data_IF_011881303055
#
_entry.id   IF_011881303055
#
_cell.length_a   1.000
_cell.length_b   1.000
_cell.length_c   1.000
_cell.angle_alpha   90.00
_cell.angle_beta   90.00
_cell.angle_gamma   90.00
#
_symmetry.space_group_name_H-M   'P 1'
#
loop_
_entity.id
_entity.type
_entity.pdbx_description
1 polymer ?
#
# COMPACT_ATOMS: atom_id res chain seq x y z
N UNK A 1 44.73 -0.58 8.26
CA UNK A 1 43.54 0.46 7.89
C UNK A 1 43.05 -0.37 6.41
N UNK A 2 41.56 -0.90 7.19
CA UNK A 2 40.91 -0.74 5.77
C UNK A 2 39.71 0.14 5.79
N UNK A 3 40.41 1.13 4.75
CA UNK A 3 39.45 2.39 4.44
C UNK A 3 37.74 2.26 4.15
N UNK A 4 36.86 2.48 4.84
CA UNK A 4 35.52 2.35 4.29
C UNK A 4 35.72 3.11 2.85
N UNK A 5 35.56 2.76 2.11
CA UNK A 5 35.05 2.91 0.43
C UNK A 5 33.62 3.21 0.62
N UNK A 6 33.64 4.88 1.04
CA UNK A 6 32.11 5.20 1.07
C UNK A 6 31.45 5.33 0.02
N UNK A 7 30.53 4.34 -0.75
CA UNK A 7 30.10 4.43 -1.75
C UNK A 7 29.49 5.81 -2.40
N UNK A 8 29.65 5.99 -3.65
CA UNK A 8 29.27 7.31 -3.72
C UNK A 8 27.60 7.21 -4.01
N UNK A 9 27.20 8.74 -4.10
CA UNK A 9 25.92 9.34 -3.81
C UNK A 9 24.78 8.41 -4.76
N UNK A 10 25.48 8.29 -5.95
CA UNK A 10 24.75 7.53 -7.15
C UNK A 10 24.82 6.03 -7.12
N UNK A 11 25.82 5.57 -6.55
CA UNK A 11 25.77 4.11 -6.15
C UNK A 11 24.56 3.85 -4.97
N UNK A 12 24.67 4.61 -4.25
CA UNK A 12 23.59 4.36 -3.00
C UNK A 12 22.48 4.82 -4.02
N UNK A 13 22.18 5.94 -4.51
CA UNK A 13 20.63 5.92 -5.46
C UNK A 13 20.46 4.57 -6.12
N UNK A 14 21.19 4.14 -6.40
CA UNK A 14 20.92 3.08 -7.47
C UNK A 14 20.72 1.93 -6.81
N UNK A 15 21.03 1.51 -5.61
CA UNK A 15 21.32 0.58 -4.63
C UNK A 15 19.88 0.61 -4.06
N UNK A 16 19.43 1.83 -3.59
CA UNK A 16 18.20 1.91 -3.03
C UNK A 16 16.92 1.99 -3.85
N UNK A 17 17.17 2.14 -4.86
CA UNK A 17 16.26 2.03 -5.74
C UNK A 17 15.90 0.29 -6.57
N UNK A 18 17.02 -0.34 -6.52
CA UNK A 18 16.83 -1.84 -6.62
C UNK A 18 16.49 -2.62 -5.51
N UNK A 19 16.79 -1.96 -4.09
CA UNK A 19 15.85 -2.75 -3.04
C UNK A 19 14.67 -2.28 -3.38
N UNK A 20 14.27 -1.06 -3.48
CA UNK A 20 12.60 -0.75 -3.53
C UNK A 20 12.07 -1.25 -4.48
N UNK A 21 12.54 -1.92 -5.70
CA UNK A 21 12.07 -2.15 -6.55
C UNK A 21 11.69 -3.77 -6.43
N UNK A 22 12.57 -4.59 -5.61
CA UNK A 22 12.50 -5.35 -5.11
C UNK A 22 11.36 -6.30 -4.35
N UNK A 23 11.52 -4.54 -3.03
CA UNK A 23 10.12 -4.63 -2.28
C UNK A 23 8.90 -4.93 -2.99
N UNK A 24 8.54 -3.76 -3.61
CA UNK A 24 7.12 -3.75 -4.53
C UNK A 24 7.05 -4.95 -5.00
N UNK A 25 8.32 -5.75 -5.78
CA UNK A 25 8.01 -7.00 -6.49
C UNK A 25 7.36 -7.67 -5.13
N UNK A 26 7.80 -7.73 -4.31
CA UNK A 26 8.11 -9.31 -3.15
C UNK A 26 6.44 -8.60 -2.45
N UNK A 27 6.22 -7.57 -1.76
CA UNK A 27 4.43 -7.30 -1.82
C UNK A 27 3.72 -7.68 -2.79
N UNK A 28 3.84 -7.37 -4.33
CA UNK A 28 2.99 -8.26 -4.76
C UNK A 28 2.81 -9.26 -5.21
N UNK A 29 3.70 -10.39 -4.51
CA UNK A 29 3.84 -11.53 -4.74
C UNK A 29 3.27 -12.20 -3.42
N UNK A 30 3.83 -12.13 -2.13
CA UNK A 30 3.92 -12.44 -0.68
C UNK A 30 3.25 -11.84 -0.17
N UNK A 31 1.50 -12.04 0.70
CA UNK A 31 0.54 -11.17 1.72
C UNK A 31 1.53 -11.62 3.13
N UNK A 32 1.21 -10.94 3.90
CA UNK A 32 2.00 -10.96 5.05
C UNK A 32 1.50 -12.19 6.20
N UNK A 33 2.44 -12.28 6.77
CA UNK A 33 1.85 -13.88 7.85
C UNK A 33 0.45 -13.80 8.64
N UNK A 34 0.32 -12.68 9.05
CA UNK A 34 -0.89 -12.75 9.54
C UNK A 34 -2.11 -12.76 8.78
N UNK A 35 -2.13 -12.34 7.84
CA UNK A 35 -3.35 -12.21 6.37
C UNK A 35 -3.45 -13.58 6.21
N UNK A 36 -1.95 -14.33 6.27
CA UNK A 36 -2.06 -16.13 5.51
C UNK A 36 -2.58 -16.66 6.91
N UNK A 37 -2.64 -16.32 8.10
CA UNK A 37 -2.74 -16.95 8.89
C UNK A 37 -4.28 -16.62 9.50
N UNK A 38 -4.33 -15.75 8.99
CA UNK A 38 -6.03 -15.61 9.27
C UNK A 38 -7.21 -16.53 7.26
N UNK A 39 -6.08 -16.18 7.01
CA UNK A 39 -6.94 -16.79 5.49
C UNK A 39 -6.89 -18.18 5.75
N UNK A 40 -6.14 -18.92 6.44
CA UNK A 40 -6.54 -20.49 6.92
C UNK A 40 -7.69 -20.98 8.57
N UNK A 41 -7.09 -19.82 8.90
CA UNK A 41 -8.25 -19.87 10.15
C UNK A 41 -9.72 -20.18 9.26
N UNK A 42 -10.06 -18.72 8.10
CA UNK A 42 -11.46 -18.70 7.72
C UNK A 42 -11.17 -20.25 6.83
N UNK A 43 -10.43 -20.50 6.19
CA UNK A 43 -10.75 -21.65 5.51
C UNK A 43 -11.08 -23.08 6.49
N UNK A 44 -11.13 -23.61 7.44
CA UNK A 44 -10.43 -24.05 8.45
C UNK A 44 -12.47 -23.93 9.59
N UNK A 45 -13.32 -22.85 9.09
CA UNK A 45 -14.00 -22.67 9.86
C UNK A 45 -15.33 -22.56 8.59
N UNK A 46 -14.71 -22.31 7.55
CA UNK A 46 -16.17 -22.73 6.27
C UNK A 46 -16.69 -24.17 6.55
N UNK A 47 -17.55 -23.89 6.17
CA UNK A 47 -19.51 -25.00 5.96
C UNK A 47 -19.36 -25.35 4.52
N UNK A 48 -19.18 -24.01 3.29
CA UNK A 48 -20.02 -24.46 2.61
C UNK A 48 -18.93 -25.04 1.60
N UNK A 49 -19.05 -26.23 1.11
CA UNK A 49 -18.14 -26.83 0.30
C UNK A 49 -17.73 -26.18 -1.12
N UNK A 50 -18.44 -25.26 -1.85
CA UNK A 50 -17.90 -24.07 -2.32
C UNK A 50 -17.19 -23.17 -2.47
N UNK A 51 -16.87 -22.29 -1.50
CA UNK A 51 -15.97 -21.59 -0.73
C UNK A 51 -14.78 -22.66 0.24
N UNK A 52 -15.17 -23.43 0.76
CA UNK A 52 -13.93 -24.36 1.04
C UNK A 52 -13.15 -24.40 -1.02
N UNK A 53 -13.59 -24.54 -1.74
CA UNK A 53 -12.93 -24.98 -2.75
C UNK A 53 -12.05 -22.99 -3.29
N UNK A 54 -12.79 -22.21 -2.76
CA UNK A 54 -11.87 -21.21 -3.14
C UNK A 54 -10.85 -20.36 -2.04
N UNK A 55 -10.75 -20.81 -0.96
CA UNK A 55 -9.78 -21.04 0.21
C UNK A 55 -8.91 -21.51 -0.43
N UNK A 56 -8.73 -22.77 -0.95
CA UNK A 56 -8.02 -23.98 -1.21
C UNK A 56 -7.31 -23.16 -2.49
N UNK A 57 -8.11 -22.59 -3.31
CA UNK A 57 -7.69 -22.14 -4.80
C UNK A 57 -6.51 -20.96 -4.25
N UNK A 58 -7.39 -19.65 -3.40
CA UNK A 58 -6.55 -18.76 -2.40
C UNK A 58 -4.93 -19.13 -2.21
N UNK A 59 -5.04 -20.54 -1.11
CA UNK A 59 -3.62 -21.04 -0.87
C UNK A 59 -2.73 -21.39 -1.59
N UNK A 60 -3.03 -22.31 -3.13
CA UNK A 60 -2.42 -22.46 -3.44
C UNK A 60 -2.02 -21.47 -4.61
N UNK A 61 -2.74 -20.55 -5.28
CA UNK A 61 -2.32 -19.62 -5.73
C UNK A 61 -1.26 -18.63 -5.04
N UNK A 62 -1.10 -18.68 -3.68
CA UNK A 62 0.10 -17.90 -2.77
C UNK A 62 1.32 -18.63 -3.28
N UNK A 63 0.84 -19.75 -3.03
CA UNK A 63 2.37 -20.76 -3.28
C UNK A 63 2.61 -20.87 -5.19
N UNK A 64 2.14 -20.59 -5.85
CA UNK A 64 2.17 -20.40 -7.46
C UNK A 64 2.38 -18.72 -7.64
N UNK A 65 2.23 -18.11 -7.31
CA UNK A 65 2.64 -16.30 -7.17
C UNK A 65 4.21 -16.73 -6.90
N UNK A 66 4.37 -17.20 -6.14
CA UNK A 66 5.67 -16.90 -5.41
C UNK A 66 7.24 -17.94 -6.18
N UNK A 67 6.80 -19.11 -6.24
CA UNK A 67 7.31 -19.80 -7.23
C UNK A 67 7.72 -19.97 -8.65
N UNK A 68 6.85 -18.74 -9.38
CA UNK A 68 6.24 -18.51 -10.29
C UNK A 68 7.14 -17.17 -11.17
N UNK A 69 7.38 -16.45 -9.84
CA UNK A 69 7.50 -14.93 -9.76
C UNK A 69 6.66 -13.98 -10.33
N UNK A 70 4.66 -14.26 -9.95
CA UNK A 70 4.20 -13.20 -10.69
C UNK A 70 3.11 -12.85 -9.30
N UNK A 71 2.41 -11.55 -9.59
CA UNK A 71 1.68 -11.26 -8.38
C UNK A 71 0.69 -12.29 -8.26
N UNK A 72 0.39 -12.43 -7.18
CA UNK A 72 -0.75 -13.26 -6.39
C UNK A 72 -2.16 -12.90 -7.13
N UNK A 73 -2.62 -11.58 -7.44
CA UNK A 73 -3.75 -10.74 -8.22
C UNK A 73 -3.16 -10.25 -9.33
N UNK A 74 -4.42 -10.59 -10.87
CA UNK A 74 -4.43 -10.12 -11.74
C UNK A 74 -4.14 -8.51 -11.54
N UNK A 75 -5.19 -7.92 -10.49
CA UNK A 75 -5.08 -6.52 -10.41
C UNK A 75 -4.33 -5.81 -9.03
N UNK A 76 -3.20 -5.94 -9.79
CA UNK A 76 -1.73 -5.64 -8.99
C UNK A 76 -2.14 -3.90 -8.19
N UNK A 77 -2.76 -3.07 -8.37
CA UNK A 77 -2.80 -1.81 -7.64
C UNK A 77 -2.45 -0.70 -8.08
N UNK A 78 -2.47 0.30 -7.16
CA UNK A 78 -1.74 1.55 -7.47
C UNK A 78 -0.95 1.65 -5.94
N UNK A 79 0.45 1.89 -6.23
CA UNK A 79 0.91 1.96 -5.53
C UNK A 79 1.39 3.38 -4.73
N UNK A 80 1.57 3.32 -3.15
CA UNK A 80 1.46 5.05 -2.57
C UNK A 80 2.51 4.33 -1.69
N UNK A 81 3.37 5.42 -1.48
CA UNK A 81 4.21 5.21 -0.28
C UNK A 81 4.14 6.30 0.27
N UNK A 82 4.24 5.95 2.15
CA UNK A 82 4.65 7.22 3.16
C UNK A 82 6.52 6.72 3.52
N UNK A 83 6.33 8.40 3.12
CA UNK A 83 7.63 8.49 3.48
C UNK A 83 8.21 9.41 4.64
N UNK A 84 8.28 8.90 6.30
CA UNK A 84 9.13 9.18 7.19
C UNK A 84 10.02 9.74 7.09
N UNK A 85 10.79 10.65 6.65
CA UNK A 85 12.04 11.08 6.42
C UNK A 85 12.63 11.96 7.63
N UNK A 86 14.02 11.42 7.79
CA UNK A 86 15.13 12.63 8.56
C UNK A 86 15.45 13.88 7.57
N UNK A 87 15.58 14.74 8.17
CA UNK A 87 16.11 16.43 7.59
C UNK A 87 17.70 16.18 7.15
N UNK A 88 18.46 14.96 8.14
CA UNK A 88 19.75 15.19 7.43
C UNK A 88 20.05 13.63 6.83
N UNK A 89 18.58 13.00 6.44
CA UNK A 89 19.05 12.10 5.29
C UNK A 89 19.67 11.93 3.95
N UNK A 90 20.35 11.59 3.73
CA UNK A 90 21.61 12.15 2.67
C UNK A 90 21.05 11.72 1.07
N UNK A 91 20.09 11.53 1.20
CA UNK A 91 19.12 11.05 -0.48
C UNK A 91 17.69 11.38 0.27
N UNK A 92 17.56 12.40 0.61
CA UNK A 92 16.20 13.05 0.87
C UNK A 92 15.48 13.70 -0.35
N UNK A 93 16.64 14.34 -1.02
CA UNK A 93 16.59 15.31 -1.85
C UNK A 93 15.87 14.18 -3.42
N UNK A 94 16.55 13.22 -3.18
CA UNK A 94 16.26 11.87 -4.46
C UNK A 94 15.14 10.53 -4.29
N UNK A 95 14.78 10.86 -2.85
CA UNK A 95 13.84 9.84 -2.94
C UNK A 95 12.20 9.73 -3.55
N UNK A 96 11.60 10.77 -4.28
CA UNK A 96 10.94 10.67 -5.11
C UNK A 96 10.90 10.26 -6.27
N UNK A 97 12.38 10.52 -7.16
CA UNK A 97 13.00 10.09 -8.40
C UNK A 97 13.15 8.67 -8.31
N UNK A 98 13.93 8.44 -7.10
CA UNK A 98 14.20 7.02 -6.60
C UNK A 98 13.11 6.23 -6.33
N UNK A 99 11.93 6.52 -5.46
CA UNK A 99 10.45 5.29 -5.49
C UNK A 99 9.47 5.40 -7.25
N UNK A 100 9.95 6.35 -7.94
CA UNK A 100 9.21 6.00 -8.92
C UNK A 100 9.93 5.13 -10.19
N UNK A 101 11.54 5.82 -10.14
CA UNK A 101 12.20 4.81 -10.88
C UNK A 101 12.16 2.87 -10.56
N UNK A 102 12.13 2.71 -9.04
CA UNK A 102 11.71 1.69 -8.73
C UNK A 102 10.68 0.80 -8.76
N UNK A 103 9.51 2.01 -9.19
CA UNK A 103 7.55 1.56 -10.00
C UNK A 103 7.84 0.99 -10.91
N UNK A 104 8.91 1.52 -11.80
CA UNK A 104 8.36 1.26 -13.55
C UNK A 104 10.00 -0.12 -13.16
N UNK A 105 11.35 0.17 -12.46
CA UNK A 105 11.61 -1.59 -12.57
C UNK A 105 11.04 -2.68 -12.44
N UNK A 106 9.81 -2.69 -11.40
CA UNK A 106 9.50 -3.79 -10.29
C UNK A 106 7.84 -3.97 -11.40
N UNK A 107 7.52 -2.99 -12.56
CA UNK A 107 6.40 -2.86 -13.42
C UNK A 107 7.02 -3.94 -14.27
N UNK A 108 8.11 -4.38 -15.02
CA UNK A 108 8.77 -4.92 -15.54
C UNK A 108 8.99 -6.69 -14.83
N UNK A 109 9.69 -6.16 -14.23
CA UNK A 109 10.51 -7.46 -13.48
C UNK A 109 9.57 -8.19 -12.62
N UNK A 110 8.62 -7.77 -11.80
CA UNK A 110 7.37 -8.37 -11.31
C UNK A 110 6.01 -9.22 -12.58
N UNK A 111 6.25 -8.57 -13.17
CA UNK A 111 5.37 -8.06 -14.48
C UNK A 111 3.63 -7.89 -14.03
N UNK A 112 4.13 -6.42 -12.99
CA UNK A 112 2.80 -5.95 -12.51
C UNK A 112 1.89 -5.61 -13.51
N UNK A 113 0.20 -5.92 -13.39
CA UNK A 113 -0.50 -4.85 -14.21
C UNK A 113 -0.73 -3.27 -14.54
N UNK A 114 -0.44 -2.80 -15.42
CA UNK A 114 -0.42 -1.58 -15.81
C UNK A 114 -1.84 -0.68 -15.34
N UNK A 115 -1.85 -0.30 -14.46
CA UNK A 115 -2.89 -0.08 -13.56
C UNK A 115 -3.02 1.69 -13.78
N UNK A 116 -2.20 2.48 -14.14
CA UNK A 116 -2.18 3.34 -13.53
C UNK A 116 -1.82 4.68 -15.27
N UNK A 117 -2.98 5.49 -14.87
CA UNK A 117 -3.61 6.32 -16.25
C UNK A 117 -3.15 7.70 -16.06
N UNK A 118 -2.47 8.24 -16.50
CA UNK A 118 -1.94 9.79 -16.52
C UNK A 118 -3.84 10.25 -16.15
N UNK A 119 -3.72 11.23 -15.49
CA UNK A 119 -5.04 11.43 -15.02
C UNK A 119 -5.60 12.42 -15.95
N UNK A 120 -4.49 13.75 -16.60
CA UNK A 120 -5.26 14.57 -16.89
C UNK A 120 -4.95 13.94 -18.18
N UNK A 121 -4.37 13.52 -19.13
CA UNK A 121 -4.31 12.98 -20.74
C UNK A 121 -4.75 11.65 -21.02
N UNK A 122 -5.18 10.78 -19.65
CA UNK A 122 -6.20 9.70 -19.62
C UNK A 122 -5.39 8.76 -20.55
N UNK A 123 -3.81 8.96 -20.39
CA UNK A 123 -2.66 8.11 -21.26
C UNK A 123 -2.06 7.01 -20.12
N UNK A 124 -2.30 5.96 -20.68
CA UNK A 124 -1.70 4.76 -19.64
C UNK A 124 -0.33 4.57 -20.28
N UNK A 125 0.99 5.12 -19.30
CA UNK A 125 2.11 5.03 -19.68
C UNK A 125 2.49 3.65 -20.24
N UNK A 126 2.06 2.81 -19.23
CA UNK A 126 2.88 1.17 -18.90
C UNK A 126 3.86 1.00 -18.08
N UNK A 127 3.88 2.22 -17.37
CA UNK A 127 5.30 2.10 -16.12
C UNK A 127 4.65 2.10 -14.90
N UNK A 128 2.98 2.34 -14.60
CA UNK A 128 2.47 2.62 -13.74
C UNK A 128 3.26 3.72 -12.57
N UNK A 129 3.70 4.64 -13.38
CA UNK A 129 3.84 5.80 -12.96
C UNK A 129 3.21 7.36 -13.95
N UNK A 130 3.20 8.17 -13.77
CA UNK A 130 2.36 9.73 -14.21
C UNK A 130 2.41 10.87 -13.24
N UNK A 131 1.86 11.72 -13.68
CA UNK A 131 1.59 12.84 -12.93
C UNK A 131 1.02 12.17 -11.51
N UNK A 132 1.36 12.64 -10.40
CA UNK A 132 0.84 12.26 -8.89
C UNK A 132 0.90 10.67 -9.02
N UNK A 133 1.12 9.72 -9.88
CA UNK A 133 1.47 8.54 -9.53
C UNK A 133 2.93 8.10 -9.33
N UNK A 134 3.38 6.94 -8.69
CA UNK A 134 2.77 6.55 -7.47
C UNK A 134 2.66 8.03 -6.39
N UNK A 135 1.69 8.24 -5.28
CA UNK A 135 1.38 9.01 -4.29
C UNK A 135 2.46 9.06 -3.49
N UNK A 136 3.34 10.13 -2.89
CA UNK A 136 4.59 9.74 -2.10
C UNK A 136 4.09 10.91 -0.88
N UNK A 137 3.44 10.50 0.51
CA UNK A 137 3.61 11.25 1.63
C UNK A 137 4.34 11.50 2.47
N UNK A 138 4.26 12.74 2.81
CA UNK A 138 5.95 12.98 3.71
C UNK A 138 5.84 13.07 4.65
N UNK A 139 6.15 12.63 6.06
CA UNK A 139 6.40 13.05 7.26
C UNK A 139 7.78 13.11 7.52
N UNK A 140 7.95 14.60 7.84
CA UNK A 140 9.38 14.99 7.69
C UNK A 140 9.88 15.20 9.42
N UNK A 141 10.83 14.54 9.74
CA UNK A 141 11.44 14.74 10.85
C UNK A 141 12.54 15.44 11.37
N UNK A 142 12.87 16.45 12.07
CA UNK A 142 14.18 17.33 12.04
C UNK A 142 14.92 16.40 12.78
N UNK A 143 15.90 16.70 12.74
CA UNK A 143 17.26 16.60 13.55
C UNK A 143 17.97 14.87 13.25
N UNK A 144 17.01 14.18 12.38
CA UNK A 144 17.38 13.09 12.11
C UNK A 144 18.04 12.45 10.78
N UNK A 145 18.67 11.53 10.71
CA UNK A 145 19.40 10.88 9.71
C UNK A 145 18.73 9.53 9.00
N UNK A 146 17.09 8.93 10.22
CA UNK A 146 16.54 7.91 9.49
C UNK A 146 15.64 7.69 8.41
N UNK A 147 15.20 7.03 7.90
CA UNK A 147 14.51 7.31 6.96
C UNK A 147 13.40 5.62 6.63
N UNK A 148 12.12 5.99 6.96
CA UNK A 148 11.41 4.80 7.19
C UNK A 148 10.40 5.29 5.85
N UNK A 149 10.15 4.27 4.68
CA UNK A 149 9.36 3.69 3.85
C UNK A 149 7.99 2.96 3.92
N UNK A 150 6.58 3.07 3.78
CA UNK A 150 5.81 2.36 4.10
C UNK A 150 5.20 2.26 2.83
N UNK A 151 4.93 1.30 2.10
CA UNK A 151 4.57 0.81 0.96
C UNK A 151 2.97 0.02 1.30
N UNK A 152 2.31 0.88 0.29
CA UNK A 152 1.12 0.33 -0.22
C UNK A 152 0.72 0.40 -1.65
N UNK A 153 -0.19 -0.52 -1.49
CA UNK A 153 -0.29 -1.48 -3.02
C UNK A 153 -1.82 -2.08 -2.84
N UNK A 154 -2.74 -0.96 -3.40
CA UNK A 154 -4.09 -1.49 -3.56
C UNK A 154 -4.81 -1.10 -4.77
N UNK A 155 -5.76 -2.46 -5.13
CA UNK A 155 -6.01 -2.67 -6.23
C UNK A 155 -7.57 -2.12 -6.28
N UNK A 156 -7.98 -1.69 -7.47
CA UNK A 156 -9.37 -1.58 -7.48
C UNK A 156 -10.36 -1.71 -6.33
N UNK A 157 -10.73 -3.12 -6.64
CA UNK A 157 -11.56 -3.71 -5.41
C UNK A 157 -11.16 -3.34 -3.86
N UNK A 158 -10.15 -2.79 -3.33
CA UNK A 158 -9.90 -2.23 -2.34
C UNK A 158 -9.74 -0.58 -1.77
N UNK A 159 -10.30 0.11 -3.14
CA UNK A 159 -9.91 1.70 -3.48
C UNK A 159 -10.98 2.44 -3.76
N UNK A 160 -12.55 1.12 -5.08
CA UNK A 160 -13.33 1.89 -4.76
C UNK A 160 -14.12 2.28 -4.42
N UNK A 161 -14.75 1.61 -2.68
CA UNK A 161 -15.15 2.10 -1.79
C UNK A 161 -15.37 3.78 -1.30
N UNK A 162 -13.55 3.72 -1.61
CA UNK A 162 -13.21 4.54 -0.87
C UNK A 162 -13.81 5.63 -0.78
N UNK A 163 -14.74 6.39 0.23
CA UNK A 163 -15.48 7.92 -0.02
C UNK A 163 -15.06 8.40 1.55
N UNK A 164 -14.81 9.87 1.19
CA UNK A 164 -14.79 10.84 2.20
C UNK A 164 -15.94 12.11 2.42
N UNK A 165 -16.32 12.05 4.03
CA UNK A 165 -17.32 12.60 3.83
C UNK A 165 -16.88 13.94 5.26
N UNK A 166 -17.36 15.01 5.07
CA UNK A 166 -17.69 15.98 6.34
C UNK A 166 -18.61 16.00 7.28
N UNK A 167 -18.30 15.71 8.30
CA UNK A 167 -19.94 15.48 9.58
C UNK A 167 -20.38 16.53 10.30
N UNK A 168 -21.08 17.18 10.55
CA UNK A 168 -21.67 17.87 11.35
C UNK A 168 -21.01 17.89 12.53
N UNK A 169 -20.53 19.02 13.49
CA UNK A 169 -19.86 18.32 14.97
C UNK A 169 -20.98 17.75 15.82
N UNK A 170 -22.66 18.25 15.38
CA UNK A 170 -23.73 17.46 16.03
C UNK A 170 -23.66 16.38 15.74
N UNK A 171 -23.28 15.62 14.93
CA UNK A 171 -23.12 14.10 14.67
C UNK A 171 -22.25 13.12 15.18
N UNK A 172 -21.64 13.44 15.94
CA UNK A 172 -20.49 13.13 16.68
C UNK A 172 -20.46 11.72 16.31
N UNK A 173 -19.50 10.85 17.22
CA UNK A 173 -19.11 9.31 16.92
C UNK A 173 -20.18 8.41 16.43
N UNK A 174 -21.76 8.96 16.54
CA UNK A 174 -23.06 8.23 16.04
C UNK A 174 -22.92 8.66 14.05
N UNK A 175 -22.84 9.92 14.30
CA UNK A 175 -22.76 9.80 12.68
C UNK A 175 -21.38 8.82 12.02
N UNK A 176 -20.08 9.19 12.42
CA UNK A 176 -19.14 8.35 11.57
C UNK A 176 -19.44 7.30 11.90
N UNK A 177 -19.99 6.07 13.21
CA UNK A 177 -19.75 4.49 12.68
C UNK A 177 -21.92 4.34 11.59
N UNK A 178 -22.57 5.62 11.56
CA UNK A 178 -23.32 5.50 10.26
C UNK A 178 -22.69 5.67 8.64
N UNK A 179 -21.89 6.43 9.41
CA UNK A 179 -20.92 6.86 7.27
C UNK A 179 -20.24 5.93 7.47
N UNK A 180 -19.86 5.17 8.15
CA UNK A 180 -18.94 3.40 8.01
C UNK A 180 -19.57 2.71 7.34
N UNK A 181 -20.82 2.17 8.34
CA UNK A 181 -21.93 1.24 8.27
C UNK A 181 -22.57 1.73 6.51
N UNK A 182 -23.02 2.54 6.22
CA UNK A 182 -23.45 2.86 4.83
C UNK A 182 -22.83 2.94 3.75
N UNK A 183 -21.76 3.01 3.80
CA UNK A 183 -20.15 2.62 2.90
C UNK A 183 -20.41 1.32 2.89
N UNK A 184 -19.76 0.48 3.78
CA UNK A 184 -19.94 -1.02 3.44
C UNK A 184 -20.96 -1.49 2.99
N UNK A 185 -22.49 -1.13 3.37
CA UNK A 185 -23.56 -1.91 2.99
C UNK A 185 -23.71 -1.25 1.56
N UNK A 186 -23.43 0.40 1.20
CA UNK A 186 -23.98 0.58 -0.25
C UNK A 186 -23.21 -0.17 -1.65
N UNK A 187 -21.76 -0.79 -1.42
CA UNK A 187 -20.88 -1.91 -2.20
C UNK A 187 -21.13 -3.37 -2.15
N UNK A 188 -21.97 -3.94 -0.82
CA UNK A 188 -22.13 -5.18 -0.75
C UNK A 188 -21.24 -6.12 -1.02
N UNK A 189 -21.08 -7.10 -1.94
CA UNK A 189 -19.90 -8.05 -2.85
C UNK A 189 -19.08 -7.48 -3.55
N UNK A 190 -19.64 -6.06 -3.68
CA UNK A 190 -18.24 -5.46 -5.06
C UNK A 190 -16.93 -5.12 -3.91
N UNK A 191 -17.11 -5.37 -2.32
CA UNK A 191 -15.58 -4.98 -1.27
C UNK A 191 -14.81 -6.07 -1.01
N UNK A 192 -13.73 -5.90 -1.26
CA UNK A 192 -12.85 -6.87 -0.48
C UNK A 192 -12.87 -6.15 1.00
N UNK A 193 -14.35 -6.67 1.59
CA UNK A 193 -14.42 -5.97 3.30
C UNK A 193 -13.35 -5.90 4.43
N UNK A 194 -12.28 -6.89 3.89
CA UNK A 194 -11.40 -6.81 5.68
C UNK A 194 -9.91 -5.66 5.03
N UNK A 195 -9.72 -5.55 4.12
CA UNK A 195 -8.67 -4.27 3.90
C UNK A 195 -9.20 -3.06 4.16
N UNK A 196 -10.54 -2.44 4.24
CA UNK A 196 -10.72 -1.04 3.89
C UNK A 196 -11.47 -0.85 5.32
N UNK A 197 -11.62 -1.23 6.67
CA UNK A 197 -11.69 -1.18 7.84
C UNK A 197 -10.89 -0.53 8.71
N UNK A 198 -10.04 -1.78 8.29
CA UNK A 198 -8.86 -1.03 9.23
C UNK A 198 -7.48 0.01 8.21
N UNK A 199 -7.97 0.48 6.98
CA UNK A 199 -7.12 1.46 6.96
C UNK A 199 -8.38 3.22 6.96
N UNK A 200 -9.50 3.17 6.85
CA UNK A 200 -10.08 3.87 7.74
C UNK A 200 -10.49 4.28 8.85
N UNK A 201 -10.34 3.22 10.19
CA UNK A 201 -10.54 3.69 11.44
C UNK A 201 -9.11 3.98 11.53
N UNK A 202 -7.78 3.34 11.20
CA UNK A 202 -6.31 3.71 11.49
C UNK A 202 -5.92 5.09 10.82
N UNK A 203 -6.59 5.91 9.81
CA UNK A 203 -6.89 7.05 9.41
C UNK A 203 -7.10 7.85 10.59
N UNK A 204 -8.12 7.57 10.91
CA UNK A 204 -9.43 8.79 11.91
C UNK A 204 -8.43 8.40 13.07
N UNK A 205 -7.68 7.47 14.03
CA UNK A 205 -7.35 7.58 14.85
C UNK A 205 -5.75 8.19 15.18
N UNK A 206 -4.88 8.21 14.18
CA UNK A 206 -3.48 8.68 13.59
C UNK A 206 -4.23 9.89 13.82
N UNK A 207 -5.43 10.62 13.11
CA UNK A 207 -5.77 12.02 13.03
C UNK A 207 -5.91 12.70 14.44
N UNK A 208 -7.06 12.15 15.16
CA UNK A 208 -7.14 11.73 16.58
C UNK A 208 -5.98 12.05 17.41
N UNK A 209 -4.99 11.74 17.38
CA UNK A 209 -3.90 11.38 18.17
C UNK A 209 -2.84 12.70 17.83
N UNK A 210 -3.39 13.82 16.71
CA UNK A 210 -2.67 14.29 16.49
C UNK A 210 -3.10 15.84 17.10
N UNK A 211 -4.34 15.85 17.47
CA UNK A 211 -5.34 16.90 18.19
C UNK A 211 -4.92 16.78 19.97
N UNK A 212 -4.27 17.26 20.53
CA UNK A 212 -3.90 17.73 21.96
C UNK A 212 -5.31 17.90 22.31
N UNK A 213 -5.84 16.88 23.70
CA UNK A 213 -6.73 16.81 24.02
C UNK A 213 -6.59 17.81 25.29
N UNK A 214 -7.39 19.43 25.21
CA UNK A 214 -7.35 20.31 26.06
C UNK A 214 -8.17 19.60 27.07
N UNK A 215 -7.58 19.67 28.50
CA UNK A 215 -8.50 19.41 29.62
C UNK A 215 -9.43 20.34 30.22
N UNK A 216 -10.83 19.97 30.13
CA UNK A 216 -11.64 20.62 30.21
C UNK A 216 -11.90 21.02 31.58
#
# INVERSE_FOLDING_TARGET
>A
MKGDLKMDKKSQVEQLTTYMANFVSYIGKVLPDDIKAKIDELAEKEDSPLSKVIYQTMQKNQVLAKELNRPSCQDTGVLQFWVKCGTNFPLIGELEGLLKEAVVKATFEAPLRHNSVETFDEYNTGKNVGKGTPTVFWDIVPDSDQCEIYTYMAGGGCTLPGKAMVLMPGEGYEGVTKFVLDVMTSYGLMHVLHCLLVSVLLHLLRQLHYFPRKPL
#
